data_IF_071392288010
#
_entry.id   IF_071392288010
#
_cell.length_a   1.000
_cell.length_b   1.000
_cell.length_c   1.000
_cell.angle_alpha   90.00
_cell.angle_beta   90.00
_cell.angle_gamma   90.00
#
_symmetry.space_group_name_H-M   'P 1'
#
loop_
_entity.id
_entity.type
_entity.pdbx_description
1 polymer ?
#
# COMPACT_ATOMS: atom_id res chain seq x y z
N UNK A 1 -22.58 5.86 4.91
CA UNK A 1 -22.23 4.74 4.03
C UNK A 1 -20.99 5.17 3.71
N UNK A 2 -19.53 4.70 3.77
CA UNK A 2 -19.16 5.13 2.79
C UNK A 2 -18.75 4.46 1.74
N UNK A 3 -18.52 4.63 0.39
CA UNK A 3 -18.35 3.88 -0.74
C UNK A 3 -17.10 3.39 -1.35
N UNK A 4 -16.64 2.59 -2.37
CA UNK A 4 -15.90 2.80 -2.83
C UNK A 4 -15.47 3.87 -4.20
N UNK A 5 -14.72 5.06 -3.48
CA UNK A 5 -14.45 5.78 -4.78
C UNK A 5 -13.71 5.23 -6.44
N UNK A 6 -12.86 4.56 -5.73
CA UNK A 6 -11.86 4.06 -6.49
C UNK A 6 -12.02 2.26 -6.74
N UNK A 7 -11.45 2.10 -7.43
CA UNK A 7 -11.29 0.72 -7.82
C UNK A 7 -9.60 0.18 -7.54
N UNK A 8 -9.35 -1.18 -7.27
CA UNK A 8 -8.33 -1.31 -6.74
C UNK A 8 -7.66 -2.50 -8.36
N UNK A 9 -6.22 -2.03 -8.50
CA UNK A 9 -5.16 -2.59 -9.41
C UNK A 9 -4.15 -2.86 -8.72
N UNK A 10 -3.68 -4.22 -9.31
CA UNK A 10 -2.51 -4.88 -8.61
C UNK A 10 -1.67 -5.25 -9.31
N UNK A 11 -0.24 -4.83 -9.35
CA UNK A 11 0.83 -5.15 -9.86
C UNK A 11 1.18 -6.58 -9.86
N UNK A 12 1.72 -7.26 -10.62
CA UNK A 12 2.28 -8.39 -10.39
C UNK A 12 3.19 -8.74 -9.00
N UNK A 13 3.95 -7.81 -9.02
CA UNK A 13 5.24 -7.81 -8.14
C UNK A 13 4.52 -7.37 -6.68
N UNK A 14 3.49 -6.71 -6.93
CA UNK A 14 2.82 -7.10 -5.42
C UNK A 14 1.97 -7.78 -5.08
N UNK A 15 1.55 -8.58 -5.75
CA UNK A 15 0.94 -9.82 -5.79
C UNK A 15 1.53 -10.45 -5.23
N UNK A 16 2.86 -10.78 -5.49
CA UNK A 16 4.12 -11.82 -5.39
C UNK A 16 4.88 -11.77 -4.33
N UNK A 17 5.03 -10.38 -4.05
CA UNK A 17 5.85 -10.39 -2.62
C UNK A 17 4.42 -10.00 -1.36
N UNK A 18 3.64 -9.52 -1.65
CA UNK A 18 2.58 -9.85 -0.67
C UNK A 18 2.36 -11.57 -0.04
N UNK A 19 1.98 -12.43 -1.05
CA UNK A 19 1.81 -13.46 -0.57
C UNK A 19 3.41 -13.61 -0.04
N UNK A 20 4.55 -13.53 -0.19
CA UNK A 20 5.96 -13.92 0.90
C UNK A 20 5.34 -13.03 1.87
N UNK A 21 5.20 -12.34 2.08
CA UNK A 21 5.49 -11.26 3.67
C UNK A 21 4.07 -11.91 4.71
N UNK A 22 2.94 -12.91 3.78
CA UNK A 22 1.72 -13.10 4.14
C UNK A 22 2.36 -14.62 5.22
N UNK A 23 2.67 -15.02 4.48
CA UNK A 23 3.53 -16.31 4.79
C UNK A 23 5.04 -16.84 5.74
N UNK A 24 5.30 -15.36 5.55
CA UNK A 24 6.20 -15.20 7.44
C UNK A 24 5.63 -14.97 8.46
N UNK A 25 3.97 -15.12 8.82
CA UNK A 25 3.97 -14.95 9.92
C UNK A 25 3.57 -13.92 10.83
N UNK A 26 4.26 -12.84 9.99
CA UNK A 26 4.69 -11.74 11.43
C UNK A 26 3.56 -10.78 11.09
N UNK A 27 3.14 -10.76 9.97
CA UNK A 27 2.26 -9.48 9.63
C UNK A 27 0.90 -10.07 8.93
N UNK A 28 -0.14 -9.71 9.06
CA UNK A 28 -1.60 -10.01 9.17
C UNK A 28 -2.42 -9.39 8.06
N UNK A 29 -3.35 -10.20 7.44
CA UNK A 29 -3.64 -9.38 6.05
C UNK A 29 -4.81 -8.29 6.64
N UNK A 30 -5.32 -8.16 7.80
CA UNK A 30 -6.10 -7.48 8.00
C UNK A 30 -5.53 -5.90 8.22
N UNK A 31 -3.92 -6.15 8.67
CA UNK A 31 -3.24 -4.51 8.73
C UNK A 31 -3.22 -3.80 7.88
N UNK A 32 -3.28 -4.88 6.26
CA UNK A 32 -3.20 -4.04 5.06
C UNK A 32 -4.58 -3.79 4.36
N UNK A 33 -5.40 -4.44 4.95
CA UNK A 33 -6.91 -4.53 4.70
C UNK A 33 -7.44 -3.23 5.35
N UNK A 34 -7.05 -2.69 6.32
CA UNK A 34 -7.41 -1.39 6.94
C UNK A 34 -7.06 -0.30 6.28
N UNK A 35 -5.82 0.12 5.61
CA UNK A 35 -5.42 1.04 4.76
C UNK A 35 -5.50 0.81 3.19
N UNK A 36 -6.23 -0.24 2.83
CA UNK A 36 -6.90 -0.60 1.71
C UNK A 36 -8.08 -0.06 1.44
N UNK A 37 -8.81 -0.57 2.38
CA UNK A 37 -9.88 -0.27 2.46
C UNK A 37 -10.19 1.92 2.67
N UNK A 38 -9.57 2.29 3.43
CA UNK A 38 -9.02 3.50 3.41
C UNK A 38 -8.95 4.17 2.00
N UNK A 39 -8.09 4.06 1.15
CA UNK A 39 -7.40 4.24 0.27
C UNK A 39 -8.73 4.53 -0.84
N UNK A 40 -9.25 3.14 -1.05
CA UNK A 40 -10.22 3.27 -1.99
C UNK A 40 -11.59 3.90 -1.76
N UNK A 41 -11.70 4.14 -0.49
CA UNK A 41 -12.92 5.42 -0.16
C UNK A 41 -12.45 6.92 -0.10
N UNK A 42 -10.74 7.22 -0.28
CA UNK A 42 -10.09 8.33 -0.27
C UNK A 42 -10.91 9.29 1.16
N UNK A 43 -10.21 7.94 2.13
CA UNK A 43 -10.59 8.42 3.54
C UNK A 43 -9.12 8.99 3.98
N UNK A 44 -8.72 9.65 5.17
CA UNK A 44 -7.54 10.29 5.26
C UNK A 44 -7.19 8.84 6.17
N UNK A 45 -5.85 8.92 6.55
CA UNK A 45 -5.07 7.64 6.58
C UNK A 45 -4.45 8.86 8.03
N UNK A 46 -4.69 7.83 9.12
CA UNK A 46 -3.64 8.34 10.55
C UNK A 46 -2.19 8.68 10.24
N UNK A 47 -2.25 9.65 10.90
CA UNK A 47 -0.51 10.12 10.73
C UNK A 47 0.37 8.77 10.82
N UNK A 48 0.32 8.15 11.90
CA UNK A 48 1.39 6.98 12.04
C UNK A 48 1.53 5.85 10.65
N UNK A 49 0.97 6.24 10.06
CA UNK A 49 0.79 5.56 8.22
C UNK A 49 2.20 6.12 7.72
N UNK A 50 2.40 7.22 8.08
CA UNK A 50 3.55 8.42 7.35
C UNK A 50 3.45 7.93 5.82
N UNK A 51 1.85 8.29 5.40
CA UNK A 51 1.76 8.50 3.78
C UNK A 51 2.57 9.49 3.34
N UNK A 52 3.24 9.36 1.78
CA UNK A 52 3.98 10.46 1.46
C UNK A 52 4.17 9.92 0.19
N UNK A 53 4.44 11.04 -1.14
CA UNK A 53 4.85 11.14 -2.09
C UNK A 53 6.13 10.43 -1.93
N UNK A 54 6.64 9.33 -2.74
CA UNK A 54 8.21 9.58 -3.52
C UNK A 54 9.13 10.49 -4.26
N UNK A 55 9.95 11.09 -3.62
CA UNK A 55 10.64 12.18 -4.38
C UNK A 55 11.47 11.97 -5.69
N UNK A 56 11.63 10.67 -6.08
CA UNK A 56 12.25 10.76 -7.39
C UNK A 56 11.31 9.45 -8.01
N UNK A 57 10.11 9.21 -7.84
CA UNK A 57 8.90 7.84 -8.45
C UNK A 57 8.12 8.45 -8.55
N UNK A 58 7.59 10.15 -8.58
CA UNK A 58 6.46 10.41 -8.85
C UNK A 58 5.74 10.04 -9.93
N UNK A 59 4.20 9.74 -10.08
CA UNK A 59 3.45 9.83 -9.10
C UNK A 59 3.44 8.97 -7.61
N UNK A 60 4.54 8.24 -7.64
CA UNK A 60 4.11 6.59 -6.22
C UNK A 60 4.38 7.33 -5.16
N UNK A 61 3.48 7.03 -4.02
CA UNK A 61 3.78 7.51 -2.70
C UNK A 61 3.89 5.99 -2.09
N UNK A 62 4.33 6.57 -1.10
CA UNK A 62 4.42 4.94 0.09
C UNK A 62 4.21 5.62 1.47
N UNK A 63 3.89 4.23 1.96
CA UNK A 63 3.42 4.38 3.24
C UNK A 63 3.67 3.23 4.22
N UNK A 64 3.52 3.61 5.87
CA UNK A 64 3.98 2.23 6.08
C UNK A 64 2.72 1.39 7.11
N UNK A 65 2.38 0.52 6.72
CA UNK A 65 1.02 -0.38 7.41
C UNK A 65 1.71 -0.70 9.10
N UNK A 66 3.16 -1.31 8.79
CA UNK A 66 3.89 -1.46 10.20
C UNK A 66 5.15 -0.94 10.11
N UNK A 67 5.84 -0.36 10.95
CA UNK A 67 7.37 0.09 10.94
C UNK A 67 7.91 -0.26 9.91
N UNK A 68 8.00 -1.49 9.49
CA UNK A 68 9.06 -2.14 8.25
C UNK A 68 8.05 -3.04 7.35
N UNK A 69 7.09 -2.29 7.10
CA UNK A 69 6.22 -3.52 6.35
C UNK A 69 5.45 -2.16 5.31
N UNK A 70 6.15 -2.05 4.17
CA UNK A 70 5.53 -0.79 3.17
C UNK A 70 4.87 -1.16 2.55
N UNK A 71 3.72 0.10 1.52
CA UNK A 71 3.22 -0.47 0.11
C UNK A 71 3.10 1.08 -0.54
N UNK A 72 4.04 0.56 -1.50
CA UNK A 72 4.11 1.27 -2.62
C UNK A 72 2.51 1.22 -3.89
N UNK A 73 2.23 2.54 -3.57
CA UNK A 73 0.86 2.61 -4.54
C UNK A 73 0.80 4.30 -5.49
N UNK A 74 0.22 4.41 -5.92
CA UNK A 74 -0.52 5.56 -6.92
C UNK A 74 -2.02 5.73 -7.06
N UNK A 75 -2.51 7.03 -7.35
CA UNK A 75 -3.80 7.12 -7.96
C UNK A 75 -3.04 7.34 -8.95
N UNK A 76 -4.52 6.12 -10.24
CA UNK A 76 -4.02 6.06 -11.56
C UNK A 76 -6.02 6.39 -12.39
N UNK A 77 -6.36 7.47 -12.42
CA UNK A 77 -7.72 7.20 -13.22
C UNK A 77 -8.77 7.26 -12.08
N UNK A 78 -9.36 6.40 -12.41
CA UNK A 78 -10.27 5.91 -11.32
C UNK A 78 -9.69 4.29 -10.51
N UNK A 79 -8.30 4.21 -10.38
CA UNK A 79 -7.98 3.41 -9.64
C UNK A 79 -6.76 3.73 -8.83
N UNK A 80 -6.62 2.82 -7.61
CA UNK A 80 -5.96 2.90 -6.72
C UNK A 80 -4.55 1.66 -7.58
N UNK A 81 -3.49 2.26 -7.40
CA UNK A 81 -2.66 0.81 -8.25
C UNK A 81 -1.72 0.33 -7.09
N UNK A 82 -1.76 -0.64 -6.44
CA UNK A 82 -1.18 -1.11 -5.72
C UNK A 82 0.10 -1.96 -6.42
N UNK A 83 1.50 -1.15 -6.36
CA UNK A 83 2.91 -1.22 -6.92
C UNK A 83 3.59 -2.20 -6.50
N UNK A 84 4.22 -2.16 -4.73
CA UNK A 84 4.97 -3.06 -4.39
C UNK A 84 4.24 -2.97 -2.89
N UNK A 85 5.10 -4.09 -2.24
CA UNK A 85 5.20 -4.07 -0.80
C UNK A 85 6.72 -4.82 -0.49
N UNK A 86 7.17 -4.52 1.01
CA UNK A 86 8.12 -5.36 1.58
C UNK A 86 8.77 -4.13 2.73
N UNK A 87 9.93 -4.43 2.93
CA UNK A 87 10.73 -3.82 3.89
C UNK A 87 11.66 -2.83 3.51
N UNK A 88 11.92 -1.94 3.99
CA UNK A 88 13.05 -0.86 3.87
C UNK A 88 13.44 -1.32 2.77
N UNK A 89 14.64 -2.59 3.70
CA UNK A 89 15.55 -2.98 2.46
C UNK A 89 14.73 -3.90 1.34
N UNK A 90 13.83 -4.39 1.07
CA UNK A 90 13.38 -5.05 0.01
C UNK A 90 13.25 -4.07 -1.15
N UNK A 91 12.25 -2.71 -1.04
CA UNK A 91 12.18 -1.79 -1.92
C UNK A 91 13.19 -1.04 -1.60
N UNK A 92 13.85 -0.13 -0.72
CA UNK A 92 14.97 1.21 -1.50
C UNK A 92 16.55 0.64 -1.33
N UNK A 93 16.52 -0.77 -1.78
CA UNK A 93 17.77 -1.19 -0.96
C UNK A 93 18.39 -1.64 -2.74
#
# INVERSE_FOLDING_TARGET
>A
MNKFIYKPAFERQFKKHYKTILKGGRYKKEDFEAVYHKLLRDEPLDPHYNDHPLVNRKPERDLHIKPDWLLIYKYDGEFVRFIDTGSHSDLFN
#
